data_IF_112745298119
#
_entry.id   IF_112745298119
#
_cell.length_a   1.000
_cell.length_b   1.000
_cell.length_c   1.000
_cell.angle_alpha   90.00
_cell.angle_beta   90.00
_cell.angle_gamma   90.00
#
_symmetry.space_group_name_H-M   'P 1'
#
loop_
_entity.id
_entity.type
_entity.pdbx_description
1 polymer ?
#
# COMPACT_ATOMS: atom_id res chain seq x y z
N UNK A 1 20.85 24.34 4.13
CA UNK A 1 20.01 25.11 2.98
C UNK A 1 18.73 24.30 2.90
N UNK A 2 19.14 23.15 1.41
CA UNK A 2 18.07 22.27 1.13
C UNK A 2 16.70 22.01 1.62
N UNK A 3 16.51 21.71 2.96
CA UNK A 3 15.48 21.39 3.86
C UNK A 3 14.57 22.27 4.45
N UNK A 4 14.96 23.53 4.36
CA UNK A 4 14.71 24.81 4.61
C UNK A 4 13.33 25.30 3.56
N UNK A 5 13.95 25.21 2.26
CA UNK A 5 13.30 25.59 0.68
C UNK A 5 12.03 25.85 0.98
N UNK A 6 11.18 24.37 1.66
CA UNK A 6 9.34 24.54 1.24
C UNK A 6 9.00 25.43 2.46
N UNK A 7 9.60 25.31 2.82
CA UNK A 7 9.36 26.62 4.62
C UNK A 7 9.49 27.82 4.08
N UNK A 8 10.42 28.30 3.14
CA UNK A 8 10.70 29.73 2.82
C UNK A 8 9.96 29.75 1.92
N UNK A 9 9.58 29.11 0.96
CA UNK A 9 8.73 29.46 -0.20
C UNK A 9 7.37 29.55 0.34
N UNK A 10 6.39 28.74 1.29
CA UNK A 10 5.61 29.12 2.14
C UNK A 10 5.53 30.26 2.43
N UNK A 11 6.43 31.00 3.22
CA UNK A 11 6.60 32.17 3.98
C UNK A 11 6.06 33.37 2.47
N UNK A 12 7.42 32.80 1.57
CA UNK A 12 6.96 33.89 0.56
C UNK A 12 5.69 34.42 -0.32
N UNK A 13 5.18 33.05 -0.36
CA UNK A 13 3.80 32.91 -0.53
C UNK A 13 2.38 33.67 0.18
N UNK A 14 2.92 33.62 1.30
CA UNK A 14 1.67 33.90 2.43
C UNK A 14 1.73 35.94 2.55
N UNK A 15 3.48 35.88 2.16
CA UNK A 15 4.06 37.62 2.46
C UNK A 15 3.41 38.10 0.84
N UNK A 16 3.28 37.50 0.30
CA UNK A 16 2.84 38.15 -1.81
C UNK A 16 0.80 37.98 -1.09
N UNK A 17 0.36 37.41 -0.62
CA UNK A 17 -0.82 37.30 -0.31
C UNK A 17 -0.91 38.65 0.52
N UNK A 18 -0.38 39.07 1.53
CA UNK A 18 -0.48 40.03 2.19
C UNK A 18 -0.17 41.62 1.17
N UNK A 19 0.83 41.65 0.70
CA UNK A 19 1.28 42.53 -0.13
C UNK A 19 -0.08 43.15 -1.18
N UNK A 20 -0.22 41.65 -2.10
CA UNK A 20 -1.42 41.68 -2.88
C UNK A 20 -2.97 42.47 -2.21
N UNK A 21 -2.95 41.95 -1.44
CA UNK A 21 -3.95 42.60 -0.42
C UNK A 21 -4.27 44.41 -0.52
N UNK A 22 -3.14 44.91 0.03
CA UNK A 22 -2.61 46.04 0.74
C UNK A 22 -2.26 47.20 -0.62
N UNK A 23 -2.11 46.71 -1.90
CA UNK A 23 -1.71 47.59 -2.89
C UNK A 23 -3.01 47.23 -4.06
N UNK A 24 -3.43 46.50 -4.27
CA UNK A 24 -4.52 46.11 -5.51
C UNK A 24 -5.70 45.10 -5.55
N UNK A 25 -6.47 45.97 -5.48
CA UNK A 25 -7.78 45.03 -5.98
C UNK A 25 -7.64 43.76 -6.83
N UNK A 26 -6.69 44.02 -8.31
CA UNK A 26 -7.20 43.04 -9.55
C UNK A 26 -6.20 42.14 -8.83
N UNK A 27 -4.92 41.99 -7.96
CA UNK A 27 -3.83 41.27 -7.89
C UNK A 27 -4.33 40.49 -6.86
N UNK A 28 -5.18 40.89 -5.66
CA UNK A 28 -6.24 40.00 -4.52
C UNK A 28 -7.22 39.09 -5.24
N UNK A 29 -7.86 39.76 -6.32
CA UNK A 29 -9.00 38.51 -6.47
C UNK A 29 -8.12 37.56 -7.55
N UNK A 30 -6.96 37.81 -8.34
CA UNK A 30 -5.68 36.71 -8.72
C UNK A 30 -5.53 35.66 -7.47
N UNK A 31 -5.19 36.38 -6.63
CA UNK A 31 -4.74 35.60 -5.52
C UNK A 31 -5.92 34.78 -4.91
N UNK A 32 -6.67 35.23 -4.47
CA UNK A 32 -7.52 34.82 -4.41
C UNK A 32 -8.33 33.85 -4.79
N UNK A 33 -8.40 33.80 -6.34
CA UNK A 33 -8.51 32.63 -7.57
C UNK A 33 -7.74 31.64 -7.35
N UNK A 34 -5.78 31.96 -6.65
CA UNK A 34 -5.30 30.99 -6.54
C UNK A 34 -5.07 30.53 -5.76
N UNK A 35 -5.62 30.40 -4.84
CA UNK A 35 -5.57 30.23 -2.72
C UNK A 35 -7.19 28.76 -3.28
N UNK A 36 -7.81 29.60 -4.28
CA UNK A 36 -9.09 28.65 -4.09
C UNK A 36 -8.98 27.57 -4.97
N UNK A 37 -8.08 27.67 -5.85
CA UNK A 37 -7.60 26.65 -7.18
C UNK A 37 -6.71 25.55 -6.20
N UNK A 38 -6.16 25.82 -5.41
CA UNK A 38 -4.98 25.38 -4.62
C UNK A 38 -5.52 24.68 -3.64
N UNK A 39 -6.97 25.23 -2.89
CA UNK A 39 -7.40 24.37 -1.53
C UNK A 39 -7.97 23.39 -2.41
N UNK A 40 -8.98 23.31 -3.62
CA UNK A 40 -9.29 22.78 -4.43
C UNK A 40 -8.62 21.24 -4.91
N UNK A 41 -7.54 21.75 -5.21
CA UNK A 41 -6.34 20.60 -5.32
C UNK A 41 -6.13 19.64 -4.74
N UNK A 42 -5.80 20.58 -3.55
CA UNK A 42 -5.17 19.60 -2.14
C UNK A 42 -6.66 18.67 -1.73
N UNK A 43 -7.61 19.28 -1.68
CA UNK A 43 -8.92 18.62 -1.09
C UNK A 43 -8.98 17.28 -2.39
N UNK A 44 -8.59 17.51 -3.18
CA UNK A 44 -8.69 16.26 -4.67
C UNK A 44 -7.58 15.11 -4.01
N UNK A 45 -6.37 15.85 -3.93
CA UNK A 45 -5.34 14.70 -3.52
C UNK A 45 -5.35 14.18 -1.88
N UNK A 46 -6.27 14.95 -1.35
CA UNK A 46 -6.72 14.24 0.45
C UNK A 46 -7.84 13.21 -0.04
N UNK A 47 -8.59 13.55 -1.00
CA UNK A 47 -9.89 12.41 -1.37
C UNK A 47 -8.82 11.06 -2.13
N UNK A 48 -8.34 11.68 -2.96
CA UNK A 48 -7.27 10.30 -3.57
C UNK A 48 -7.02 9.55 -2.32
N UNK A 49 -5.71 10.18 -2.13
CA UNK A 49 -5.19 9.56 -0.90
C UNK A 49 -5.75 8.60 0.36
N UNK A 50 -6.79 9.64 0.47
CA UNK A 50 -7.86 8.38 1.52
C UNK A 50 -8.73 7.21 0.76
N UNK A 51 -8.93 7.25 -0.45
CA UNK A 51 -9.13 6.04 -0.58
C UNK A 51 -8.60 4.96 -0.95
N UNK A 52 -7.29 5.65 -1.46
CA UNK A 52 -6.01 4.83 -1.48
C UNK A 52 -5.50 4.05 -0.41
N UNK A 53 -5.76 5.04 0.93
CA UNK A 53 -5.46 4.26 2.19
C UNK A 53 -6.23 3.28 2.54
N UNK A 54 -7.91 3.64 2.37
CA UNK A 54 -8.65 2.02 2.53
C UNK A 54 -8.52 1.63 1.88
N UNK A 55 -8.30 1.22 0.45
CA UNK A 55 -7.78 -0.08 -0.06
C UNK A 55 -6.47 -0.49 0.50
N UNK A 56 -5.74 0.35 1.03
CA UNK A 56 -4.67 -0.48 1.16
C UNK A 56 -4.71 -0.89 2.48
N UNK A 57 -5.56 -0.87 3.67
CA UNK A 57 -6.48 -1.42 4.65
C UNK A 57 -7.13 -2.69 4.84
N UNK A 58 -7.62 -3.12 3.28
CA UNK A 58 -8.55 -3.97 3.41
C UNK A 58 -7.32 -5.23 3.15
N UNK A 59 -7.85 -6.60 4.36
CA UNK A 59 -7.42 -7.79 4.81
C UNK A 59 -7.29 -8.39 3.11
N UNK A 60 -6.35 -9.18 2.85
CA UNK A 60 -6.23 -10.31 2.13
C UNK A 60 -6.33 -11.73 2.52
N UNK A 61 -6.91 -12.89 2.36
CA UNK A 61 -6.82 -13.68 2.91
C UNK A 61 -5.42 -14.73 2.33
N UNK A 62 -5.08 -15.53 2.97
CA UNK A 62 -4.13 -16.55 2.45
C UNK A 62 -4.67 -18.25 2.21
N UNK A 63 -4.70 -18.21 0.64
CA UNK A 63 -5.14 -19.40 0.85
C UNK A 63 -3.90 -20.58 0.04
N UNK A 64 -3.94 -22.11 0.32
CA UNK A 64 -3.11 -22.74 -0.17
C UNK A 64 -4.20 -23.44 -1.06
N UNK A 65 -3.70 -23.86 -2.79
CA UNK A 65 -4.06 -24.96 -3.64
C UNK A 65 -3.60 -25.59 -3.96
N UNK A 66 -3.70 -27.25 -2.65
CA UNK A 66 -3.21 -28.40 -2.78
C UNK A 66 -3.92 -29.37 -4.28
N UNK A 67 -2.70 -29.02 -4.83
CA UNK A 67 -3.79 -30.28 -5.87
C UNK A 67 -5.07 -29.90 -6.36
N UNK A 68 -4.91 -28.73 -6.87
CA UNK A 68 -6.71 -27.92 -7.08
C UNK A 68 -7.79 -27.79 -6.28
N UNK A 69 -7.30 -28.18 -5.14
CA UNK A 69 -8.02 -28.12 -3.96
C UNK A 69 -8.06 -26.19 -2.72
N UNK A 70 -8.64 -25.91 -3.01
CA UNK A 70 -8.27 -24.46 -1.80
C UNK A 70 -8.77 -24.90 -0.73
N UNK A 71 -8.01 -24.85 0.17
CA UNK A 71 -7.59 -25.17 1.54
C UNK A 71 -7.08 -23.32 2.63
N UNK A 72 -8.44 -22.89 3.12
CA UNK A 72 -8.62 -21.67 3.81
C UNK A 72 -6.93 -22.06 4.71
N UNK A 73 -6.09 -20.83 5.09
CA UNK A 73 -4.47 -21.10 6.31
C UNK A 73 -5.80 -20.44 7.48
N UNK A 74 -6.71 -19.53 7.67
CA UNK A 74 -6.94 -18.94 8.56
C UNK A 74 -5.94 -17.68 8.66
N UNK A 75 -4.90 -17.20 8.24
CA UNK A 75 -4.13 -16.06 7.84
C UNK A 75 -4.85 -15.10 7.01
N UNK A 76 -4.58 -14.13 7.27
CA UNK A 76 -4.86 -12.71 6.52
C UNK A 76 -3.76 -11.09 6.90
N UNK A 77 -2.93 -10.89 5.73
CA UNK A 77 -2.80 -9.73 5.57
C UNK A 77 -3.29 -8.32 5.29
N UNK A 78 -2.99 -7.43 5.43
CA UNK A 78 -3.58 -6.01 5.14
C UNK A 78 -2.59 -6.21 3.68
N UNK A 79 -3.22 -5.13 2.97
CA UNK A 79 -2.77 -5.09 1.42
C UNK A 79 -1.38 -4.19 1.54
N UNK A 80 -1.63 -3.27 2.47
CA UNK A 80 -0.39 -1.97 2.55
C UNK A 80 1.23 -3.10 2.88
N UNK A 81 1.00 -4.53 4.22
CA UNK A 81 1.81 -5.41 4.69
C UNK A 81 1.70 -6.43 3.41
N UNK A 82 1.90 -6.60 2.16
CA UNK A 82 1.78 -7.47 1.56
C UNK A 82 3.06 -7.92 0.99
N UNK A 83 4.09 -7.72 1.87
CA UNK A 83 5.66 -8.20 0.91
C UNK A 83 5.92 -9.91 1.36
N UNK A 84 6.95 -9.74 0.69
CA UNK A 84 7.46 -11.44 0.48
C UNK A 84 8.09 -11.74 2.06
N UNK A 85 8.41 -10.94 2.98
CA UNK A 85 9.17 -11.11 4.24
C UNK A 85 7.89 -11.28 5.11
N UNK A 86 6.91 -10.22 4.74
CA UNK A 86 5.90 -10.83 5.85
C UNK A 86 5.47 -12.17 5.75
N UNK A 87 4.38 -12.11 4.54
CA UNK A 87 4.18 -13.54 4.04
C UNK A 87 5.07 -14.59 4.11
N UNK A 88 6.06 -14.69 4.01
CA UNK A 88 7.08 -16.01 4.68
C UNK A 88 6.86 -15.86 6.35
N UNK A 89 7.26 -14.52 7.03
CA UNK A 89 7.18 -15.04 8.30
C UNK A 89 6.00 -15.27 8.94
N UNK A 90 4.82 -15.08 8.24
CA UNK A 90 3.51 -15.47 8.89
C UNK A 90 3.22 -16.79 8.51
N UNK A 91 3.74 -17.98 7.49
CA UNK A 91 3.88 -19.03 6.77
C UNK A 91 4.52 -19.92 7.94
N UNK A 92 5.76 -19.16 8.49
CA UNK A 92 6.24 -19.95 9.42
C UNK A 92 5.61 -19.68 11.08
N UNK A 93 4.69 -19.65 11.08
CA UNK A 93 3.65 -19.36 12.40
C UNK A 93 2.86 -20.82 12.25
N UNK A 94 2.56 -21.24 11.17
CA UNK A 94 1.62 -21.89 10.99
C UNK A 94 2.37 -23.53 10.52
N UNK A 95 4.04 -23.51 10.82
CA UNK A 95 4.96 -24.42 10.57
C UNK A 95 4.34 -25.28 11.27
N UNK A 96 4.99 -26.58 11.17
CA UNK A 96 4.41 -27.72 11.98
C UNK A 96 6.19 -27.79 13.24
N UNK A 97 7.39 -27.71 12.19
CA UNK A 97 8.57 -27.72 13.12
C UNK A 97 8.84 -26.28 12.94
N UNK A 98 9.20 -25.76 14.29
CA UNK A 98 9.74 -23.86 14.39
C UNK A 98 11.28 -23.83 14.08
N UNK A 99 11.67 -25.30 14.20
CA UNK A 99 13.43 -25.54 14.22
C UNK A 99 14.15 -25.61 12.78
N UNK A 100 12.94 -25.62 11.89
CA UNK A 100 13.67 -26.03 10.60
C UNK A 100 12.78 -24.85 9.61
N UNK A 101 13.50 -24.26 8.50
CA UNK A 101 12.81 -23.26 7.31
C UNK A 101 12.52 -24.20 6.71
N UNK A 102 10.98 -24.17 6.16
CA UNK A 102 10.27 -24.59 5.03
C UNK A 102 10.56 -24.14 4.20
N UNK A 103 10.12 -24.68 2.85
CA UNK A 103 10.34 -24.90 1.53
C UNK A 103 9.45 -24.83 0.48
N UNK A 104 9.02 -23.87 -0.18
CA UNK A 104 7.76 -23.37 -1.00
C UNK A 104 8.26 -23.30 -2.62
N UNK A 105 8.25 -24.04 -3.11
CA UNK A 105 8.23 -23.69 -4.54
C UNK A 105 7.93 -22.55 -5.38
N UNK A 106 6.58 -22.29 -4.93
CA UNK A 106 5.86 -20.83 -5.31
C UNK A 106 7.07 -19.77 -5.00
N UNK A 107 8.00 -19.62 -3.63
CA UNK A 107 8.44 -18.64 -3.62
C UNK A 107 10.04 -18.59 -4.67
N UNK A 108 10.09 -19.34 -5.46
CA UNK A 108 11.04 -19.33 -6.94
C UNK A 108 10.53 -19.45 -7.74
N UNK A 109 9.06 -19.09 -8.31
CA UNK A 109 8.45 -18.93 -9.49
C UNK A 109 8.77 -17.37 -9.77
N UNK A 110 8.93 -17.25 -10.90
CA UNK A 110 8.99 -16.51 -11.43
C UNK A 110 7.26 -15.29 -11.61
N UNK A 111 6.61 -16.25 -11.37
CA UNK A 111 5.26 -15.40 -10.99
C UNK A 111 4.83 -15.19 -10.01
N UNK A 112 5.87 -15.73 -8.68
CA UNK A 112 5.57 -15.22 -7.56
C UNK A 112 5.73 -13.28 -7.23
N UNK A 113 6.63 -12.70 -7.76
CA UNK A 113 6.44 -11.43 -7.73
C UNK A 113 5.22 -10.67 -8.48
N UNK A 114 4.56 -11.27 -9.42
CA UNK A 114 3.71 -10.66 -10.24
C UNK A 114 2.48 -10.89 -9.49
N UNK A 115 1.76 -12.40 -8.60
CA UNK A 115 1.25 -12.57 -8.10
C UNK A 115 1.17 -11.29 -6.51
N UNK A 116 2.11 -10.83 -6.10
CA UNK A 116 2.55 -10.00 -5.22
C UNK A 116 1.62 -8.95 -5.66
N UNK A 117 2.47 -8.31 -6.74
CA UNK A 117 2.14 -7.10 -7.34
C UNK A 117 0.75 -7.13 -7.68
N UNK A 118 -0.11 -8.11 -8.28
CA UNK A 118 -1.34 -7.87 -8.23
C UNK A 118 -2.45 -7.90 -7.08
N UNK A 119 -1.88 -8.79 -5.84
CA UNK A 119 -2.38 -8.38 -4.49
C UNK A 119 -2.09 -7.12 -4.04
N UNK A 120 -0.67 -6.60 -4.46
CA UNK A 120 -0.74 -5.23 -3.65
C UNK A 120 -1.33 -3.82 -4.35
N UNK A 121 -1.68 -4.21 -5.83
CA UNK A 121 -2.35 -2.79 -6.40
C UNK A 121 -3.38 -3.47 -6.22
N UNK A 122 -4.57 -4.06 -5.26
CA UNK A 122 -5.80 -4.30 -5.30
C UNK A 122 -6.99 -4.89 -6.37
N UNK A 123 -6.37 -5.33 -6.86
CA UNK A 123 -6.70 -6.68 -8.05
C UNK A 123 -7.43 -8.17 -7.74
N UNK A 124 -6.67 -8.39 -6.17
CA UNK A 124 -6.85 -9.72 -6.10
C UNK A 124 -7.49 -9.85 -4.43
N UNK A 125 -8.78 -9.89 -4.03
CA UNK A 125 -8.84 -10.37 -2.73
C UNK A 125 -8.33 -11.37 -1.45
N UNK A 126 -7.97 -12.48 -2.97
CA UNK A 126 -7.10 -13.44 -1.85
C UNK A 126 -5.97 -14.06 -2.39
N UNK A 127 -5.45 -14.38 -1.92
CA UNK A 127 -3.37 -14.93 -2.13
C UNK A 127 -3.61 -16.04 -2.51
N UNK A 128 -3.79 -16.75 -3.58
CA UNK A 128 -3.44 -18.09 -3.76
C UNK A 128 -1.78 -18.47 -3.83
N UNK A 129 -1.49 -19.57 -2.45
CA UNK A 129 0.00 -20.17 -3.11
C UNK A 129 -0.69 -21.54 -3.48
N UNK A 130 -0.27 -21.94 -4.87
CA UNK A 130 -0.33 -23.36 -5.50
C UNK A 130 0.93 -24.03 -4.86
N UNK A 131 0.80 -25.03 -4.40
CA UNK A 131 1.71 -26.31 -3.69
C UNK A 131 1.34 -27.62 -3.71
N UNK A 132 2.64 -28.79 -3.73
CA UNK A 132 2.16 -29.91 -3.87
C UNK A 132 2.01 -30.32 -2.55
N UNK A 133 1.57 -31.53 -2.12
CA UNK A 133 0.87 -32.13 -1.53
C UNK A 133 1.92 -32.22 -0.37
N UNK A 134 3.49 -32.46 -0.73
CA UNK A 134 3.93 -32.84 -0.19
C UNK A 134 4.64 -31.67 0.78
N UNK A 135 4.58 -30.54 0.28
CA UNK A 135 5.13 -29.08 0.73
C UNK A 135 3.61 -28.41 1.60
N UNK A 136 2.14 -29.01 1.59
CA UNK A 136 1.46 -28.80 2.59
C UNK A 136 1.58 -29.22 3.93
N UNK A 137 2.75 -30.72 3.68
CA UNK A 137 2.74 -31.35 5.15
C UNK A 137 3.24 -30.86 6.06
N UNK A 138 4.19 -29.68 5.58
CA UNK A 138 5.08 -28.37 6.35
C UNK A 138 4.31 -28.08 7.37
N UNK A 139 3.16 -27.65 6.93
CA UNK A 139 2.14 -26.87 7.98
C UNK A 139 1.03 -27.54 8.41
N UNK A 140 0.60 -26.94 9.26
CA UNK A 140 -0.78 -27.23 10.19
C UNK A 140 -1.77 -26.49 9.72
N UNK A 141 -2.61 -26.88 8.67
CA UNK A 141 -3.75 -26.44 8.00
C UNK A 141 -5.00 -28.23 8.35
#
# INVERSE_FOLDING_TARGET
MKRYIPFIIFIIIIISGIIAKLFDSYLWEIFGILDTASAVALAILAGWGYIEFIRSEQPVKIIFEIDGKRVETGLALLRKNFTRSELMGILGMIQKDQNTRYRLSFFQDKNMLKTLQKTQTGKEKEFVITMSKEEAKQFVI
#
